data_IF_957686095830
#
_entry.id   IF_957686095830
#
_cell.length_a   1.000
_cell.length_b   1.000
_cell.length_c   1.000
_cell.angle_alpha   90.00
_cell.angle_beta   90.00
_cell.angle_gamma   90.00
#
_symmetry.space_group_name_H-M   'P 1'
#
loop_
_entity.id
_entity.type
_entity.pdbx_description
1 polymer ?
#
# COMPACT_ATOMS: atom_id res chain seq x y z
N UNK A 1 -0.35 18.39 2.86
CA UNK A 1 1.57 17.53 2.34
C UNK A 1 1.96 17.58 3.66
N UNK A 2 2.40 16.70 4.36
CA UNK A 2 3.06 16.99 5.41
C UNK A 2 4.18 16.93 5.70
N UNK A 3 5.00 17.66 6.19
CA UNK A 3 6.60 17.63 6.47
C UNK A 3 6.89 16.59 7.41
N UNK A 4 8.39 15.79 6.76
CA UNK A 4 8.60 14.94 7.56
C UNK A 4 9.53 15.69 8.49
N UNK A 5 10.03 16.48 8.60
CA UNK A 5 10.88 17.39 9.71
C UNK A 5 9.98 17.55 11.20
N UNK A 6 9.74 19.18 10.58
CA UNK A 6 8.36 19.37 11.30
C UNK A 6 6.99 19.32 11.64
N UNK A 7 6.27 18.16 10.54
CA UNK A 7 5.09 17.48 10.90
C UNK A 7 4.25 18.69 10.14
N UNK A 8 4.34 19.58 10.69
CA UNK A 8 3.52 20.27 9.77
C UNK A 8 2.61 20.03 8.68
N UNK A 9 1.42 20.15 8.82
CA UNK A 9 0.36 20.01 7.12
C UNK A 9 0.45 20.89 6.51
N UNK A 10 1.54 21.23 5.42
CA UNK A 10 1.46 22.63 4.46
C UNK A 10 0.28 22.35 3.55
N UNK A 11 -0.60 23.43 3.09
CA UNK A 11 -1.02 23.31 1.84
C UNK A 11 -0.36 23.42 0.78
N UNK A 12 -1.16 22.44 -0.43
CA UNK A 12 -0.44 23.09 -1.93
C UNK A 12 -0.19 23.93 -2.51
N UNK A 13 -0.76 25.11 -2.27
CA UNK A 13 -1.24 26.49 -2.97
C UNK A 13 0.90 27.35 -2.18
N UNK A 14 1.11 26.94 -1.27
CA UNK A 14 2.04 27.64 -0.52
C UNK A 14 3.33 26.95 -0.81
N UNK A 15 3.66 26.31 -2.22
CA UNK A 15 4.37 25.71 -3.06
C UNK A 15 5.39 24.71 -2.32
N UNK A 16 6.79 24.70 -2.52
CA UNK A 16 7.33 23.54 -3.07
C UNK A 16 8.01 23.42 -1.26
N UNK A 17 8.32 24.06 -0.92
CA UNK A 17 9.36 24.34 0.54
C UNK A 17 7.98 24.29 1.86
N UNK A 18 8.62 23.79 2.76
CA UNK A 18 8.01 24.02 4.08
C UNK A 18 7.91 25.31 4.39
N UNK A 19 7.10 26.07 4.98
CA UNK A 19 6.47 27.04 5.31
C UNK A 19 7.27 27.87 7.22
N UNK A 20 7.24 26.68 7.73
CA UNK A 20 7.78 26.58 9.28
C UNK A 20 9.25 26.22 8.62
N UNK A 21 9.84 24.95 7.84
CA UNK A 21 11.11 24.55 8.46
C UNK A 21 11.57 24.64 7.35
N UNK A 22 11.20 25.08 5.63
CA UNK A 22 12.12 25.18 5.01
C UNK A 22 12.09 23.88 3.79
N UNK A 23 11.85 22.52 4.31
CA UNK A 23 12.10 21.65 3.73
C UNK A 23 11.47 21.69 2.53
N UNK A 24 12.31 21.26 1.51
CA UNK A 24 11.76 20.72 -0.08
C UNK A 24 11.30 20.03 -0.44
N UNK A 25 9.76 19.52 -0.71
CA UNK A 25 8.98 18.67 -0.56
C UNK A 25 9.52 18.23 -2.77
N UNK A 26 9.59 16.82 -2.56
CA UNK A 26 10.00 16.47 -3.63
C UNK A 26 8.80 15.62 -4.03
N UNK A 27 7.77 15.17 -3.67
CA UNK A 27 6.63 14.59 -4.08
C UNK A 27 5.67 15.32 -3.95
N UNK A 28 4.61 15.50 -4.86
CA UNK A 28 3.30 15.69 -4.93
C UNK A 28 1.97 15.06 -4.87
N UNK A 29 1.36 14.97 -4.18
CA UNK A 29 0.50 13.84 -3.89
C UNK A 29 -0.20 13.95 -5.10
N UNK A 30 -0.59 14.56 -5.93
CA UNK A 30 -1.43 14.19 -7.50
C UNK A 30 -0.42 13.56 -8.11
N UNK A 31 1.09 14.04 -8.64
CA UNK A 31 1.72 13.09 -9.42
C UNK A 31 2.03 11.87 -8.64
N UNK A 32 2.14 11.72 -7.73
CA UNK A 32 2.99 10.21 -6.96
C UNK A 32 2.25 9.50 -6.35
N UNK A 33 2.35 8.61 -6.30
CA UNK A 33 1.96 7.45 -5.42
C UNK A 33 2.47 7.23 -3.93
N UNK A 34 3.44 8.07 -3.38
CA UNK A 34 3.85 8.12 -2.30
C UNK A 34 3.93 9.85 -2.10
N UNK A 35 4.24 10.33 -0.30
CA UNK A 35 4.55 11.53 0.35
C UNK A 35 6.00 11.09 0.68
N UNK A 36 6.63 12.82 0.64
CA UNK A 36 7.76 12.54 1.32
C UNK A 36 7.76 12.27 2.89
N UNK A 37 6.49 12.27 3.45
CA UNK A 37 6.60 11.80 4.84
C UNK A 37 6.78 10.71 5.26
N UNK A 38 5.65 9.57 3.71
CA UNK A 38 5.73 8.48 4.66
C UNK A 38 6.79 7.67 3.72
N UNK A 39 7.73 8.07 2.50
CA UNK A 39 9.32 7.82 2.48
C UNK A 39 10.66 7.81 3.83
N UNK A 40 10.16 9.23 4.05
CA UNK A 40 10.75 9.04 5.37
C UNK A 40 10.45 8.61 6.72
N UNK A 41 9.49 8.17 6.57
CA UNK A 41 8.93 7.16 7.81
C UNK A 41 9.57 5.71 7.62
N UNK A 42 9.27 5.43 6.01
CA UNK A 42 9.99 4.03 5.70
C UNK A 42 11.83 3.96 5.92
N UNK A 43 12.48 5.05 5.42
CA UNK A 43 13.64 5.21 5.91
C UNK A 43 13.97 4.98 7.07
N UNK A 44 13.33 6.15 8.22
CA UNK A 44 13.83 5.80 9.54
C UNK A 44 13.31 4.55 9.84
N UNK A 45 12.51 3.89 9.35
CA UNK A 45 12.24 2.45 9.51
C UNK A 45 13.07 1.02 9.66
N UNK A 46 13.40 1.43 8.37
CA UNK A 46 14.80 0.53 7.48
C UNK A 46 15.77 1.07 7.88
N UNK A 47 15.92 2.23 8.82
CA UNK A 47 17.48 2.21 9.25
C UNK A 47 17.72 2.44 11.31
N UNK A 48 16.41 2.10 11.41
CA UNK A 48 16.55 2.00 12.70
C UNK A 48 16.89 3.33 13.40
N UNK A 49 15.98 4.28 12.86
CA UNK A 49 16.64 5.95 13.56
C UNK A 49 17.91 6.30 12.98
N UNK A 50 18.13 5.46 11.91
CA UNK A 50 19.70 6.18 11.54
C UNK A 50 20.58 4.95 11.97
N UNK A 51 20.80 4.03 12.93
CA UNK A 51 21.51 3.07 13.68
C UNK A 51 22.25 1.77 12.51
N UNK A 52 21.29 1.44 11.47
CA UNK A 52 21.68 0.45 10.22
C UNK A 52 21.66 1.03 8.98
N UNK A 53 22.94 0.80 8.38
CA UNK A 53 23.07 1.19 6.60
C UNK A 53 21.54 0.11 6.31
N UNK A 54 21.00 0.60 5.11
CA UNK A 54 19.94 -0.21 3.82
C UNK A 54 20.58 -0.16 2.62
N UNK A 55 20.03 -0.97 1.88
CA UNK A 55 20.05 -0.71 0.05
C UNK A 55 19.10 -0.79 -0.07
N UNK A 56 19.54 0.46 -1.66
CA UNK A 56 18.43 1.17 -2.78
C UNK A 56 17.49 0.05 -2.62
N UNK A 57 18.03 -0.85 -3.17
CA UNK A 57 17.22 -2.36 -3.04
C UNK A 57 16.10 -2.38 -2.03
N UNK A 58 16.34 -2.44 -0.83
CA UNK A 58 15.11 -3.04 0.71
C UNK A 58 14.44 -1.68 0.74
N UNK A 59 15.08 -0.36 0.17
CA UNK A 59 13.99 1.04 0.22
C UNK A 59 13.03 0.60 -1.29
N UNK A 60 13.63 0.25 -2.17
CA UNK A 60 12.71 0.12 -3.10
C UNK A 60 11.46 -1.16 -2.72
N UNK A 61 11.98 -2.36 -2.83
CA UNK A 61 10.94 -3.33 -2.00
C UNK A 61 10.38 -2.92 -1.02
N UNK A 62 10.48 -1.78 0.13
CA UNK A 62 9.37 -1.77 1.10
C UNK A 62 8.83 -0.81 0.21
N UNK A 63 8.60 0.59 -0.36
CA UNK A 63 7.93 0.79 -1.50
C UNK A 63 7.24 0.35 -2.20
N UNK A 64 7.32 -0.48 -2.82
CA UNK A 64 6.77 -1.64 -3.54
C UNK A 64 5.81 -2.38 -2.54
N UNK A 65 6.00 -2.75 -1.38
CA UNK A 65 5.14 -3.16 -0.93
C UNK A 65 4.25 -2.19 0.13
N UNK A 66 4.27 -0.91 0.54
CA UNK A 66 3.54 0.10 0.51
C UNK A 66 2.76 0.31 -0.45
N UNK A 67 3.08 0.15 -1.48
CA UNK A 67 1.93 0.54 -2.76
C UNK A 67 0.84 -0.28 -2.78
N UNK A 68 1.30 -2.26 -2.59
CA UNK A 68 0.70 -2.90 -2.40
C UNK A 68 -0.55 -3.08 -1.45
N UNK A 69 0.12 -2.57 -0.11
CA UNK A 69 -0.60 -2.81 1.21
C UNK A 69 -1.67 -2.43 1.19
N UNK A 70 -1.90 -1.09 0.52
CA UNK A 70 -3.17 0.26 0.18
C UNK A 70 -4.72 -0.95 -0.14
N UNK A 71 -4.23 -2.09 -0.13
CA UNK A 71 -5.03 -3.32 -0.95
C UNK A 71 -5.51 -4.80 -0.16
N UNK A 72 -5.35 -4.15 1.41
CA UNK A 72 -6.71 -5.13 1.98
C UNK A 72 -8.08 -5.04 0.80
N UNK A 73 -7.77 -5.09 -0.17
CA UNK A 73 -9.52 -5.18 -0.96
C UNK A 73 -10.15 -6.52 -0.50
N UNK A 74 -10.89 -7.44 -1.46
CA UNK A 74 -11.90 -7.84 -0.95
C UNK A 74 -11.69 -8.99 -0.16
N UNK A 75 -10.86 -9.46 0.65
CA UNK A 75 -10.72 -10.40 1.07
C UNK A 75 -11.62 -10.59 2.83
N UNK A 76 -11.24 -9.27 3.35
CA UNK A 76 -12.34 -9.18 4.59
C UNK A 76 -13.77 -9.02 3.82
N UNK A 77 -14.14 -8.80 2.91
CA UNK A 77 -15.62 -8.92 2.30
C UNK A 77 -15.65 -10.69 1.99
N UNK A 78 -14.65 -11.55 1.68
CA UNK A 78 -14.70 -12.98 1.12
C UNK A 78 -15.25 -13.07 2.52
N UNK A 79 -15.06 -13.26 3.57
CA UNK A 79 -15.13 -13.72 4.81
C UNK A 79 -16.51 -13.58 5.32
N UNK A 80 -17.12 -12.57 5.31
CA UNK A 80 -18.36 -12.30 5.55
C UNK A 80 -19.31 -12.46 4.63
N UNK A 81 -18.86 -12.88 3.19
CA UNK A 81 -20.07 -13.36 2.18
C UNK A 81 -20.01 -14.92 2.58
N UNK A 82 -18.99 -15.79 3.06
CA UNK A 82 -18.55 -17.36 3.09
C UNK A 82 -19.65 -17.64 4.33
N UNK A 83 -19.66 -16.42 5.72
CA UNK A 83 -20.32 -16.37 6.57
C UNK A 83 -21.60 -16.50 6.75
N UNK A 84 -22.31 -15.50 5.99
CA UNK A 84 -23.59 -15.51 5.34
C UNK A 84 -24.27 -16.59 4.34
N UNK A 85 -23.25 -17.07 3.45
CA UNK A 85 -23.56 -18.50 2.87
C UNK A 85 -23.85 -19.54 4.26
N UNK A 86 -22.98 -19.87 4.56
CA UNK A 86 -23.07 -20.77 6.22
C UNK A 86 -24.45 -20.42 6.97
N UNK A 87 -24.58 -19.50 7.16
CA UNK A 87 -25.76 -19.00 7.94
C UNK A 87 -27.15 -19.78 6.89
N UNK A 88 -27.34 -19.42 6.07
CA UNK A 88 -28.75 -19.39 4.83
C UNK A 88 -28.57 -21.08 4.56
N UNK A 89 -27.07 -21.82 4.28
CA UNK A 89 -27.44 -23.27 3.81
C UNK A 89 -27.97 -24.28 5.50
N UNK A 90 -27.59 -23.60 6.65
CA UNK A 90 -27.87 -24.19 8.30
C UNK A 90 -29.62 -23.84 8.19
N UNK A 91 -29.71 -22.79 8.02
CA UNK A 91 -31.78 -22.10 8.43
C UNK A 91 -32.35 -23.11 7.20
N UNK A 92 -32.01 -23.07 5.79
CA UNK A 92 -32.68 -23.80 4.51
C UNK A 92 -32.36 -25.09 4.79
N UNK A 93 -33.10 -26.15 5.16
CA UNK A 93 -32.53 -27.40 4.82
C UNK A 93 -33.47 -27.97 3.58
N UNK A 94 -31.69 -27.10 2.38
CA UNK A 94 -32.87 -27.19 0.90
C UNK A 94 -31.94 -27.95 0.73
N UNK A 95 -32.77 -28.58 -0.83
CA UNK A 95 -31.37 -29.95 -1.48
C UNK A 95 -30.06 -29.50 -1.57
N UNK A 96 -29.51 -30.71 -1.98
CA UNK A 96 -28.05 -31.00 -2.40
C UNK A 96 -27.38 -29.79 -3.49
N UNK A 97 -28.24 -29.72 -4.80
CA UNK A 97 -27.84 -28.54 -5.73
C UNK A 97 -27.78 -27.58 -5.48
N UNK A 98 -28.49 -26.98 -4.61
CA UNK A 98 -28.56 -25.14 -4.13
C UNK A 98 -26.70 -25.08 -3.09
N UNK A 99 -26.52 -26.05 -2.50
CA UNK A 99 -25.04 -25.72 -1.98
C UNK A 99 -23.99 -26.01 -2.84
N UNK A 100 -23.86 -26.74 -3.85
CA UNK A 100 -22.89 -26.84 -5.13
C UNK A 100 -22.77 -26.21 -5.88
N UNK A 101 -24.21 -25.09 -5.94
CA UNK A 101 -23.76 -23.12 -6.30
C UNK A 101 -23.15 -22.77 -5.91
N UNK A 102 -23.48 -22.70 -4.00
CA UNK A 102 -22.87 -21.64 -3.60
C UNK A 102 -21.79 -21.88 -3.22
N UNK A 103 -21.13 -23.01 -3.12
CA UNK A 103 -19.64 -23.89 -2.97
C UNK A 103 -18.50 -22.99 -4.34
N UNK A 104 -19.33 -23.97 -5.27
CA UNK A 104 -18.81 -22.89 -6.97
C UNK A 104 -18.66 -21.46 -6.69
N UNK A 105 -19.59 -20.87 -6.44
CA UNK A 105 -19.27 -19.21 -6.83
C UNK A 105 -18.44 -18.48 -5.76
N UNK A 106 -18.56 -19.25 -4.55
CA UNK A 106 -17.11 -18.90 -3.62
C UNK A 106 -15.57 -19.31 -4.21
N UNK A 107 -15.48 -20.77 -4.20
CA UNK A 107 -14.34 -21.18 -5.52
C UNK A 107 -14.14 -19.93 -6.19
N UNK A 108 -15.12 -19.82 -7.33
CA UNK A 108 -14.44 -18.63 -8.52
C UNK A 108 -14.47 -17.63 -7.78
N UNK A 109 -15.05 -17.00 -6.98
CA UNK A 109 -14.25 -15.60 -6.47
C UNK A 109 -13.15 -15.40 -5.69
N UNK A 110 -12.88 -16.76 -4.92
CA UNK A 110 -11.74 -16.88 -3.92
C UNK A 110 -10.55 -17.42 -5.92
N UNK A 111 -10.79 -17.94 -6.27
CA UNK A 111 -9.98 -18.33 -7.73
C UNK A 111 -9.59 -16.87 -8.43
N UNK A 112 -10.19 -15.47 -8.64
CA UNK A 112 -10.20 -14.12 -8.84
C UNK A 112 -9.41 -13.49 -8.32
N UNK A 113 -9.84 -13.34 -6.80
CA UNK A 113 -8.93 -12.97 -5.61
C UNK A 113 -7.83 -13.31 -5.88
N UNK A 114 -7.31 -14.82 -5.80
CA UNK A 114 -5.72 -15.12 -5.68
C UNK A 114 -5.12 -15.02 -6.86
N UNK A 115 -5.64 -14.95 -7.94
CA UNK A 115 -4.89 -14.48 -9.45
C UNK A 115 -4.77 -13.47 -9.23
N UNK A 116 -6.01 -12.00 -8.86
CA UNK A 116 -5.90 -10.31 -8.75
C UNK A 116 -4.03 -10.32 -7.45
N UNK A 117 -4.09 -11.37 -6.37
CA UNK A 117 -3.19 -10.60 -5.89
C UNK A 117 -1.65 -11.55 -6.63
N UNK A 118 -1.96 -12.74 -7.50
CA UNK A 118 -0.47 -13.31 -7.96
C UNK A 118 -0.44 -12.19 -9.48
N UNK A 119 -1.13 -11.81 -9.62
CA UNK A 119 -0.98 -10.64 -11.08
C UNK A 119 -0.60 -9.16 -10.47
N UNK A 120 -0.40 -8.83 -9.43
CA UNK A 120 0.38 -7.86 -8.75
C UNK A 120 1.90 -7.77 -9.83
N UNK A 121 2.16 -6.77 -10.60
CA UNK A 121 3.09 -6.74 -10.96
C UNK A 121 3.36 -5.65 -10.22
N UNK A 122 4.73 -6.27 -9.64
CA UNK A 122 5.64 -5.32 -8.53
C UNK A 122 6.08 -4.59 -9.47
N UNK A 123 5.92 -3.07 -9.58
CA UNK A 123 6.16 -1.46 -10.22
C UNK A 123 7.74 -1.30 -9.28
N UNK A 124 8.36 -2.35 -9.35
CA UNK A 124 10.12 -2.06 -8.89
C UNK A 124 10.90 -0.62 -9.73
N UNK A 125 10.81 -0.62 -11.08
CA UNK A 125 11.24 0.15 -12.00
C UNK A 125 10.99 1.34 -11.53
N UNK A 126 9.63 1.83 -11.20
CA UNK A 126 8.71 3.04 -10.72
C UNK A 126 9.17 2.88 -9.61
N UNK A 127 9.45 2.16 -8.47
CA UNK A 127 10.22 2.60 -7.06
C UNK A 127 11.14 3.00 -7.13
N UNK A 128 11.95 2.09 -7.65
CA UNK A 128 13.75 2.70 -7.87
C UNK A 128 14.08 4.24 -8.28
N UNK A 129 12.88 4.31 -9.43
CA UNK A 129 12.50 6.13 -10.23
C UNK A 129 12.47 7.20 -8.75
N UNK A 130 11.47 6.34 -7.61
CA UNK A 130 11.29 7.28 -6.76
C UNK A 130 12.77 7.75 -5.65
N UNK A 131 13.12 6.47 -5.08
CA UNK A 131 14.06 6.32 -4.77
C UNK A 131 14.98 7.42 -4.99
N UNK A 132 15.54 7.54 -6.66
CA UNK A 132 16.84 8.27 -7.23
C UNK A 132 16.27 9.62 -6.98
N UNK A 133 14.80 9.70 -7.17
CA UNK A 133 14.20 10.85 -7.29
C UNK A 133 14.55 11.91 -6.10
N UNK A 134 14.58 10.90 -4.40
CA UNK A 134 14.28 11.88 -3.59
C UNK A 134 15.98 12.00 -3.00
N UNK A 135 16.42 10.60 -3.52
CA UNK A 135 18.38 10.96 -3.10
C UNK A 135 18.97 11.89 -4.09
N UNK A 136 18.50 12.67 -4.53
CA UNK A 136 18.60 14.10 -5.26
C UNK A 136 18.73 14.92 -5.01
N UNK A 137 17.73 15.10 -3.88
CA UNK A 137 17.17 16.09 -3.34
C UNK A 137 17.54 15.99 -1.73
N UNK A 138 17.23 14.90 -0.94
CA UNK A 138 17.61 14.54 0.25
C UNK A 138 19.03 13.35 0.34
N UNK A 139 20.19 13.81 0.58
CA UNK A 139 20.88 12.47 0.72
C UNK A 139 20.73 11.41 2.11
N UNK A 140 20.29 10.11 1.57
CA UNK A 140 20.03 9.08 2.11
C UNK A 140 21.07 9.10 2.60
N UNK A 141 21.38 8.56 3.96
CA UNK A 141 22.82 8.27 5.09
C UNK A 141 22.12 6.85 5.76
#
# INVERSE_FOLDING_TARGET
MRCPDCKHDQKYKNGKRCSQCGYQFVFRKKESKISDFALRQMIDRLSDQGQYCFTTTQLALEICRYWNKKTVGPLGCSLIIVLLAAIVWFITEWSLPAGLYILLFVAVMLGFQFKRELQRSVDFNGAKKVVEKYAQTHPIA
#
